data_IF_469663298010
#
_entry.id   IF_469663298010
#
_cell.length_a   1.000
_cell.length_b   1.000
_cell.length_c   1.000
_cell.angle_alpha   90.00
_cell.angle_beta   90.00
_cell.angle_gamma   90.00
#
_symmetry.space_group_name_H-M   'P 1'
#
loop_
_entity.id
_entity.type
_entity.pdbx_description
1 polymer ?
#
# COMPACT_ATOMS: atom_id res chain seq x y z
N UNK A 1 14.47 1.17 20.39
CA UNK A 1 13.07 0.66 19.53
C UNK A 1 13.33 0.91 18.21
N UNK A 2 13.47 -0.31 17.18
CA UNK A 2 13.28 -0.15 15.92
C UNK A 2 12.40 0.25 15.22
N UNK A 3 12.58 1.31 14.37
CA UNK A 3 11.24 2.12 13.67
C UNK A 3 10.73 1.72 12.75
N UNK A 4 9.51 0.80 12.49
CA UNK A 4 8.79 0.90 11.46
C UNK A 4 9.03 2.76 10.65
N UNK A 5 9.41 2.51 9.38
CA UNK A 5 9.16 3.13 8.71
C UNK A 5 8.13 3.27 7.81
N UNK A 6 7.53 4.59 7.48
CA UNK A 6 6.78 4.59 6.75
C UNK A 6 7.09 3.82 4.99
N UNK A 7 6.37 2.58 5.09
CA UNK A 7 6.28 1.81 3.91
C UNK A 7 5.11 1.93 2.96
N UNK A 8 5.17 1.35 1.81
CA UNK A 8 4.16 1.47 0.74
C UNK A 8 3.10 0.74 1.72
N UNK A 9 1.73 0.81 0.82
CA UNK A 9 1.18 -0.58 1.35
C UNK A 9 1.44 -1.89 0.42
N UNK A 10 2.05 -1.91 -0.35
CA UNK A 10 2.55 -3.45 -1.10
C UNK A 10 3.47 -3.78 -0.36
N UNK A 11 4.43 -3.19 0.26
CA UNK A 11 5.73 -3.22 0.97
C UNK A 11 5.52 -4.01 2.87
N UNK A 12 3.98 -2.79 3.17
CA UNK A 12 3.45 -3.66 4.42
C UNK A 12 2.99 -4.91 4.22
N UNK A 13 2.45 -5.31 3.06
CA UNK A 13 1.64 -6.61 2.96
C UNK A 13 2.60 -7.24 2.55
N UNK A 14 3.50 -7.11 1.53
CA UNK A 14 4.73 -8.19 1.42
C UNK A 14 5.37 -8.58 2.31
N UNK A 15 6.56 -7.51 2.89
CA UNK A 15 7.46 -7.87 4.41
C UNK A 15 6.44 -8.03 5.81
N UNK A 16 4.79 -7.80 5.90
CA UNK A 16 4.72 -7.55 6.92
C UNK A 16 4.12 -8.82 7.86
N UNK A 17 4.24 -8.89 9.11
CA UNK A 17 3.73 -10.03 9.95
C UNK A 17 2.10 -9.96 10.59
N UNK A 18 1.18 -10.50 10.13
CA UNK A 18 0.01 -10.67 10.47
C UNK A 18 -0.22 -10.52 11.96
N UNK A 19 -0.68 -10.06 12.27
CA UNK A 19 -1.12 -9.54 14.06
C UNK A 19 -1.67 -10.98 14.69
N UNK A 20 -2.00 -11.56 14.07
CA UNK A 20 -2.40 -13.11 14.74
C UNK A 20 -1.49 -13.73 14.97
N UNK A 21 -0.54 -13.80 13.98
CA UNK A 21 0.92 -14.62 13.81
C UNK A 21 1.71 -13.91 14.94
N UNK A 22 2.18 -12.67 14.64
CA UNK A 22 2.91 -11.77 15.73
C UNK A 22 2.80 -12.39 17.38
N UNK A 23 1.04 -12.65 17.23
CA UNK A 23 0.74 -12.46 18.66
C UNK A 23 0.57 -13.96 19.29
N UNK A 24 0.99 -14.66 18.18
CA UNK A 24 1.20 -16.18 18.72
C UNK A 24 2.60 -16.78 19.09
N UNK A 25 3.72 -15.83 18.93
CA UNK A 25 5.06 -16.19 19.56
C UNK A 25 5.02 -17.02 20.86
N UNK A 26 5.10 -15.67 21.24
CA UNK A 26 5.05 -15.87 23.05
C UNK A 26 4.86 -15.02 23.65
N UNK A 27 4.72 -14.89 24.72
CA UNK A 27 3.89 -13.94 25.71
C UNK A 27 4.74 -12.01 26.15
N UNK A 28 6.20 -12.47 25.78
CA UNK A 28 6.57 -10.99 25.63
C UNK A 28 6.37 -10.12 24.25
N UNK A 29 6.29 -11.05 23.07
CA UNK A 29 5.90 -10.70 21.65
C UNK A 29 4.30 -10.19 21.94
N UNK A 30 3.83 -10.85 22.21
CA UNK A 30 2.45 -10.28 22.75
C UNK A 30 1.96 -8.98 23.48
N UNK A 31 2.80 -9.29 23.92
CA UNK A 31 2.92 -7.82 25.09
C UNK A 31 3.26 -6.94 24.70
N UNK A 32 4.76 -6.72 23.88
CA UNK A 32 5.21 -5.78 22.60
C UNK A 32 4.07 -5.21 21.67
N UNK A 33 3.70 -6.32 20.82
CA UNK A 33 2.80 -5.83 19.93
C UNK A 33 1.72 -5.24 20.18
N UNK A 34 0.85 -5.31 21.31
CA UNK A 34 -0.48 -4.79 21.76
C UNK A 34 0.40 -3.69 22.42
N UNK A 35 1.80 -3.18 22.68
CA UNK A 35 2.20 -1.66 23.16
C UNK A 35 2.31 -1.14 22.44
N UNK A 36 2.52 -1.69 21.22
CA UNK A 36 3.21 -1.01 19.74
C UNK A 36 2.23 -0.16 19.42
N UNK A 37 0.90 -1.57 19.25
CA UNK A 37 -0.38 -1.06 18.53
C UNK A 37 -0.91 0.80 19.34
N UNK A 38 -1.25 0.27 20.47
CA UNK A 38 -1.28 1.59 21.51
C UNK A 38 -0.35 2.59 21.31
N UNK A 39 1.00 2.26 21.22
CA UNK A 39 2.17 3.81 20.72
C UNK A 39 1.27 4.39 19.19
N UNK A 40 1.13 3.57 18.37
CA UNK A 40 0.46 3.96 17.41
C UNK A 40 -0.83 4.34 17.23
N UNK A 41 -1.25 4.42 17.90
CA UNK A 41 -3.25 4.97 18.25
C UNK A 41 -2.75 6.24 18.99
N UNK A 42 -2.17 6.21 19.93
CA UNK A 42 -1.82 7.61 20.29
C UNK A 42 -0.88 8.61 19.85
N UNK A 43 0.33 8.23 19.02
CA UNK A 43 0.73 9.03 18.16
C UNK A 43 -0.59 8.76 16.99
N UNK A 44 -1.39 8.41 16.55
CA UNK A 44 -2.60 9.12 15.00
C UNK A 44 -3.07 10.10 15.78
N UNK A 45 -3.66 9.74 17.46
CA UNK A 45 -4.14 10.87 17.88
C UNK A 45 -3.88 11.92 18.04
N UNK A 46 -1.91 11.86 18.34
CA UNK A 46 -2.00 13.53 18.44
C UNK A 46 -1.20 14.20 17.25
N UNK A 47 -1.35 13.30 16.15
CA UNK A 47 -1.27 14.10 14.96
C UNK A 47 -2.09 14.64 14.14
N UNK A 48 -3.31 13.55 14.20
CA UNK A 48 -4.31 14.45 13.44
C UNK A 48 -4.97 15.55 14.55
N UNK A 49 -4.78 15.60 15.54
CA UNK A 49 -5.70 16.36 16.21
C UNK A 49 -7.02 16.91 16.14
N UNK A 50 -7.83 15.84 16.45
CA UNK A 50 -9.19 15.84 16.53
C UNK A 50 -9.79 16.45 17.77
N UNK A 51 -10.81 17.77 17.64
CA UNK A 51 -11.46 17.91 18.17
C UNK A 51 -12.09 17.07 19.29
N UNK A 52 -12.48 16.15 19.27
CA UNK A 52 -12.96 14.72 20.28
C UNK A 52 -12.11 13.58 19.31
N UNK A 53 -11.32 13.39 20.44
CA UNK A 53 -10.32 11.92 20.33
C UNK A 53 -10.25 11.32 21.77
N UNK A 54 -9.49 10.05 21.03
CA UNK A 54 -9.34 9.27 22.90
C UNK A 54 -8.49 9.96 23.47
N UNK A 55 -8.55 10.02 24.79
CA UNK A 55 -8.20 10.87 26.25
C UNK A 55 -7.95 9.99 27.07
N UNK A 56 -8.05 9.21 27.80
CA UNK A 56 -8.02 8.15 28.88
C UNK A 56 -7.21 6.87 28.17
N UNK A 57 -6.24 6.35 29.12
CA UNK A 57 -5.60 5.01 28.94
C UNK A 57 -6.93 4.04 28.68
N UNK A 58 -7.52 4.00 29.15
CA UNK A 58 -8.64 3.16 29.09
C UNK A 58 -9.40 2.98 27.83
N UNK A 59 -9.84 4.10 27.18
CA UNK A 59 -9.94 4.37 25.66
C UNK A 59 -9.27 4.05 24.64
N UNK A 60 -7.68 4.21 24.96
CA UNK A 60 -6.44 3.95 24.22
C UNK A 60 -6.24 2.58 24.38
N UNK A 61 -6.56 1.68 25.10
CA UNK A 61 -6.12 -0.14 25.27
C UNK A 61 -7.57 -0.50 24.51
N UNK A 62 -9.39 0.23 24.93
CA UNK A 62 -9.51 -0.35 24.01
C UNK A 62 -10.36 -0.34 22.90
N UNK A 63 -9.37 0.42 22.17
CA UNK A 63 -9.22 0.75 20.57
C UNK A 63 -7.78 -0.22 20.20
N UNK A 64 -6.95 -0.23 21.04
CA UNK A 64 -5.81 -1.32 20.48
C UNK A 64 -6.46 -2.82 20.62
N UNK A 65 -7.32 -2.87 21.49
CA UNK A 65 -8.18 -4.78 22.00
C UNK A 65 -8.71 -4.41 20.74
N UNK A 66 -9.65 -3.75 20.21
CA UNK A 66 -10.48 -3.79 19.20
C UNK A 66 -9.63 -4.04 17.98
N UNK A 67 -8.74 -3.24 17.51
CA UNK A 67 -8.26 -3.54 16.50
C UNK A 67 -7.64 -5.44 16.14
N UNK A 68 -6.88 -5.76 17.52
CA UNK A 68 -6.38 -6.67 17.36
C UNK A 68 -7.54 -7.80 17.35
N UNK A 69 -8.45 -7.55 18.00
CA UNK A 69 -9.73 -8.62 17.63
C UNK A 69 -10.48 -8.71 16.46
N UNK A 70 -10.51 -7.65 15.72
CA UNK A 70 -11.09 -7.35 14.49
C UNK A 70 -10.67 -7.45 13.35
N UNK A 71 -9.43 -7.01 13.73
CA UNK A 71 -8.76 -7.33 12.28
C UNK A 71 -7.12 -8.30 12.60
N UNK A 72 -7.13 -9.26 12.29
CA UNK A 72 -6.44 -10.67 13.50
C UNK A 72 -5.35 -10.45 11.67
N UNK A 73 -6.04 -10.25 10.46
CA UNK A 73 -5.38 -10.68 9.28
C UNK A 73 -4.93 -9.76 8.26
N UNK A 74 -4.49 -8.40 9.23
CA UNK A 74 -3.98 -7.36 9.00
C UNK A 74 -2.48 -7.51 9.24
N UNK A 75 -1.26 -6.74 8.48
CA UNK A 75 0.20 -6.45 9.23
C UNK A 75 -0.15 -5.77 10.37
N UNK A 76 1.32 -5.72 10.85
CA UNK A 76 1.58 -4.85 12.09
C UNK A 76 2.05 -3.56 11.16
N UNK A 77 2.84 -3.72 10.25
CA UNK A 77 3.04 -2.61 8.87
C UNK A 77 1.96 -2.19 8.49
N UNK A 78 0.82 -2.74 7.76
CA UNK A 78 -0.18 -2.61 7.47
C UNK A 78 -1.04 -1.48 7.90
N UNK A 79 -1.12 -1.45 9.57
CA UNK A 79 -2.04 -0.43 10.71
C UNK A 79 -1.11 0.74 10.76
N UNK A 80 0.37 0.96 10.36
CA UNK A 80 0.82 1.95 10.51
C UNK A 80 0.89 2.60 9.12
N UNK A 81 0.56 1.98 7.86
CA UNK A 81 0.46 2.61 6.77
C UNK A 81 -1.00 3.39 6.84
N UNK A 82 -1.80 2.45 7.33
CA UNK A 82 -3.08 3.12 7.34
C UNK A 82 -3.15 4.34 7.87
N UNK A 83 -2.66 4.26 9.54
CA UNK A 83 -2.72 5.60 9.92
C UNK A 83 -2.08 6.56 9.55
N UNK A 84 -0.86 6.71 8.79
CA UNK A 84 -0.10 7.15 7.86
C UNK A 84 -1.06 8.08 6.49
N UNK A 85 -2.00 7.18 5.96
CA UNK A 85 -3.43 7.25 5.41
C UNK A 85 -3.72 8.34 5.58
N UNK A 86 -4.70 8.27 7.28
CA UNK A 86 -5.36 8.74 7.81
C UNK A 86 -4.51 10.45 7.97
N UNK A 87 -3.32 9.98 8.62
CA UNK A 87 -3.05 11.69 8.69
C UNK A 87 -3.17 12.41 7.29
N UNK A 88 -2.67 11.63 6.08
CA UNK A 88 -2.39 12.12 4.83
C UNK A 88 -4.06 13.09 4.54
N UNK A 89 -4.99 12.33 5.03
CA UNK A 89 -7.01 12.36 4.37
C UNK A 89 -7.35 12.02 3.44
N UNK A 90 -6.53 10.74 3.21
CA UNK A 90 -6.98 9.45 2.33
C UNK A 90 -8.78 8.96 2.48
N UNK A 91 -9.15 9.22 3.64
CA UNK A 91 -9.89 8.04 4.02
C UNK A 91 -11.23 9.48 4.81
N UNK A 92 -10.63 10.32 4.20
CA UNK A 92 -11.34 11.88 4.78
C UNK A 92 -11.08 12.68 5.86
N UNK A 93 -11.76 14.11 6.06
CA UNK A 93 -11.68 14.62 7.08
C UNK A 93 -11.79 13.98 8.11
N UNK A 94 -10.88 14.26 8.91
CA UNK A 94 -11.55 13.55 10.90
C UNK A 94 -11.32 14.47 11.30
N UNK A 95 -11.09 15.91 11.50
CA UNK A 95 -10.69 16.94 12.11
C UNK A 95 -11.73 17.18 13.34
N UNK A 96 -12.91 16.81 13.01
CA UNK A 96 -14.00 16.70 14.30
C UNK A 96 -13.88 15.74 15.51
N UNK A 97 -13.80 14.24 14.68
CA UNK A 97 -13.73 13.41 15.93
C UNK A 97 -13.07 12.17 15.49
N UNK A 98 -12.06 11.42 16.12
CA UNK A 98 -11.57 10.73 16.03
C UNK A 98 -11.30 9.47 17.07
N UNK A 99 -12.37 8.87 17.31
CA UNK A 99 -12.76 7.97 18.51
C UNK A 99 -12.76 6.20 17.35
N UNK A 100 -12.32 5.27 18.60
CA UNK A 100 -12.04 4.02 17.96
C UNK A 100 -12.93 3.86 16.85
N UNK A 101 -14.11 3.78 16.83
CA UNK A 101 -15.24 3.47 15.80
C UNK A 101 -14.58 4.34 14.47
N UNK A 102 -13.84 5.65 14.66
CA UNK A 102 -13.90 5.80 12.93
C UNK A 102 -12.33 5.26 12.66
N UNK A 103 -11.40 4.79 13.76
CA UNK A 103 -10.55 4.35 13.44
C UNK A 103 -10.75 3.04 12.63
N UNK A 104 -11.12 2.25 13.45
CA UNK A 104 -12.18 0.73 12.93
C UNK A 104 -12.61 0.86 11.28
N UNK A 105 -13.26 1.66 11.19
CA UNK A 105 -13.88 2.31 9.81
C UNK A 105 -12.40 2.52 9.23
N UNK A 106 -11.45 3.50 9.06
CA UNK A 106 -10.55 3.89 8.71
C UNK A 106 -9.63 2.17 8.16
N UNK A 107 -9.76 1.62 9.29
CA UNK A 107 -8.88 0.11 8.92
C UNK A 107 -10.05 -0.92 7.43
N UNK A 108 -11.03 -0.56 7.65
CA UNK A 108 -12.27 -1.83 6.77
C UNK A 108 -12.33 -0.85 5.82
N UNK A 109 -11.64 0.36 5.80
CA UNK A 109 -11.70 0.79 4.03
C UNK A 109 -10.55 1.00 3.54
N UNK A 110 -9.27 0.58 4.16
CA UNK A 110 -7.83 0.16 4.32
C UNK A 110 -8.13 -1.69 3.44
N UNK A 111 -8.90 -2.29 4.34
CA UNK A 111 -8.57 -3.76 3.98
C UNK A 111 -9.41 -3.82 2.27
N UNK A 112 -10.81 -2.77 1.99
CA UNK A 112 -11.42 -3.00 1.14
C UNK A 112 -10.87 -2.32 -0.32
N UNK A 113 -10.33 -0.98 0.28
CA UNK A 113 -10.27 -0.14 -0.85
C UNK A 113 -8.25 -0.10 -1.42
N UNK A 114 -7.48 -0.50 -0.07
CA UNK A 114 -6.00 -0.48 -0.54
C UNK A 114 -5.64 -1.92 -0.31
N UNK A 115 -6.32 -2.85 0.06
CA UNK A 115 -5.48 -3.88 0.26
C UNK A 115 -5.79 -4.74 -0.81
N UNK A 116 -7.28 -4.79 -1.02
CA UNK A 116 -8.21 -5.53 -2.07
C UNK A 116 -7.40 -5.67 -3.59
N UNK A 117 -7.15 -4.61 -3.86
CA UNK A 117 -6.46 -4.62 -5.21
C UNK A 117 -5.22 -5.00 -4.75
N UNK A 118 -4.01 -5.10 -3.88
CA UNK A 118 -2.91 -5.66 -3.62
C UNK A 118 -2.95 -7.12 -4.07
N UNK A 119 -4.05 -7.30 -3.03
CA UNK A 119 -4.23 -9.02 -3.11
C UNK A 119 -4.83 -9.03 -5.05
N UNK A 120 -5.59 -8.86 -5.08
CA UNK A 120 -6.02 -8.97 -6.75
C UNK A 120 -4.87 -9.47 -7.68
N UNK A 121 -3.93 -8.10 -7.34
CA UNK A 121 -2.81 -8.19 -8.22
C UNK A 121 -2.04 -9.23 -8.09
N UNK A 122 -1.58 -9.55 -7.04
CA UNK A 122 -0.62 -10.79 -6.86
C UNK A 122 -0.88 -11.89 -7.11
N UNK A 123 -2.44 -12.09 -6.70
CA UNK A 123 -3.44 -13.22 -6.97
C UNK A 123 -3.04 -13.63 -8.26
N UNK A 124 -3.15 -12.54 -9.52
CA UNK A 124 -3.46 -12.43 -11.36
C UNK A 124 -1.85 -12.46 -11.48
N UNK A 125 -1.18 -12.16 -10.62
CA UNK A 125 0.68 -12.23 -10.93
C UNK A 125 0.93 -13.89 -10.55
N UNK A 126 0.88 -13.86 -9.62
CA UNK A 126 1.21 -15.07 -9.13
C UNK A 126 0.34 -16.46 -10.51
N UNK A 127 -0.80 -16.17 -10.56
CA UNK A 127 -1.12 -17.07 -12.03
C UNK A 127 -0.88 -17.11 -13.34
N UNK A 128 -0.08 -15.85 -13.40
CA UNK A 128 0.13 -15.08 -14.83
C UNK A 128 1.80 -15.87 -14.41
N UNK A 129 2.64 -15.86 -13.56
CA UNK A 129 3.78 -16.80 -13.72
C UNK A 129 4.10 -18.08 -13.60
N UNK A 130 2.58 -18.50 -13.26
CA UNK A 130 2.64 -19.92 -13.42
C UNK A 130 2.07 -20.45 -15.15
N UNK A 131 1.49 -19.13 -15.61
CA UNK A 131 1.08 -19.01 -17.02
C UNK A 131 2.14 -18.81 -17.83
N UNK A 132 2.86 -20.44 -18.70
CA UNK A 132 3.12 -20.48 -19.64
C UNK A 132 1.88 -20.00 -20.66
N UNK A 133 2.79 -19.11 -21.34
CA UNK A 133 1.71 -18.60 -22.24
C UNK A 133 1.58 -19.56 -23.09
N UNK A 134 0.29 -20.26 -23.08
CA UNK A 134 0.22 -21.15 -24.13
C UNK A 134 -0.36 -20.64 -25.58
N UNK A 135 -0.41 -21.69 -26.23
CA UNK A 135 -0.38 -21.14 -28.25
C UNK A 135 -1.68 -20.48 -28.22
N UNK A 136 -2.83 -20.25 -27.56
CA UNK A 136 -3.75 -19.73 -27.23
C UNK A 136 -4.03 -18.77 -27.04
N UNK A 137 -3.69 -18.37 -25.80
CA UNK A 137 -3.14 -17.45 -25.15
C UNK A 137 -2.72 -16.01 -26.37
N UNK A 138 -1.12 -16.33 -26.64
CA UNK A 138 -0.79 -15.58 -28.27
C UNK A 138 -1.35 -15.44 -29.11
N UNK A 139 -2.60 -16.65 -29.52
CA UNK A 139 -3.00 -16.73 -30.78
C UNK A 139 -4.18 -15.30 -30.67
N UNK A 140 -4.96 -15.76 -29.35
CA UNK A 140 -5.96 -14.06 -29.12
C UNK A 140 -5.08 -12.83 -28.85
N UNK A 141 -4.03 -12.58 -28.29
CA UNK A 141 -4.01 -11.18 -28.23
C UNK A 141 -2.76 -10.82 -29.65
N UNK A 142 -2.55 -11.67 -30.57
CA UNK A 142 -2.07 -11.47 -32.03
C UNK A 142 -3.21 -11.10 -32.55
N UNK A 143 -4.49 -11.89 -32.26
CA UNK A 143 -5.99 -11.18 -33.24
C UNK A 143 -6.38 -10.08 -32.60
N UNK A 144 -5.98 -9.67 -31.66
CA UNK A 144 -6.16 -8.28 -31.23
C UNK A 144 -5.29 -6.82 -31.48
N UNK A 145 -3.89 -7.44 -31.90
CA UNK A 145 -3.01 -6.51 -32.50
C UNK A 145 -3.18 -6.34 -33.80
N UNK A 146 -3.44 -7.46 -34.49
CA UNK A 146 -3.45 -7.25 -35.72
C UNK A 146 -5.19 -6.63 -36.06
N UNK A 147 -5.77 -6.67 -35.40
CA UNK A 147 -7.08 -5.42 -35.93
C UNK A 147 -6.92 -3.95 -35.36
N UNK A 148 -5.66 -3.32 -35.09
CA UNK A 148 -4.82 -2.57 -34.55
C UNK A 148 -4.02 -1.81 -35.92
N UNK A 149 -4.30 -1.05 -36.49
CA UNK A 149 -3.81 -0.16 -37.35
C UNK A 149 -2.51 0.26 -36.81
N UNK A 150 -1.52 -0.45 -36.18
CA UNK A 150 0.03 0.30 -35.30
C UNK A 150 0.24 1.26 -36.17
N UNK A 151 0.09 2.28 -36.13
CA UNK A 151 1.17 2.95 -37.52
C UNK A 151 2.76 2.94 -36.74
N UNK A 152 3.68 2.80 -37.15
CA UNK A 152 5.34 2.40 -36.40
C UNK A 152 5.27 4.50 -36.51
N UNK A 153 5.88 4.72 -35.32
CA UNK A 153 6.54 6.06 -35.16
C UNK A 153 7.82 6.13 -36.25
N UNK A 154 7.35 7.34 -37.37
CA UNK A 154 7.69 7.83 -38.50
C UNK A 154 9.60 7.93 -37.79
N UNK A 155 10.85 7.51 -38.14
CA UNK A 155 12.04 7.56 -38.08
C UNK A 155 12.09 9.05 -38.17
N UNK A 156 12.42 9.96 -36.83
CA UNK A 156 13.07 11.38 -37.33
C UNK A 156 13.83 11.18 -38.74
N UNK A 157 13.46 12.13 -38.88
CA UNK A 157 14.40 12.31 -40.85
C UNK A 157 15.82 12.85 -40.10
N UNK A 158 17.22 11.98 -40.36
CA UNK A 158 18.29 12.31 -39.93
C UNK A 158 18.93 13.51 -40.50
N UNK A 159 18.64 14.54 -40.26
CA UNK A 159 18.79 16.10 -40.65
C UNK A 159 19.27 16.59 -39.24
N UNK A 160 18.91 16.09 -38.09
CA UNK A 160 19.50 17.30 -36.78
C UNK A 160 20.52 18.29 -37.47
N UNK A 161 20.77 19.58 -36.70
CA UNK A 161 21.62 20.63 -37.25
C UNK A 161 22.50 20.16 -36.76
N UNK A 162 22.72 19.33 -35.64
CA UNK A 162 24.30 18.62 -35.31
C UNK A 162 25.16 17.82 -36.50
N UNK A 163 24.38 17.12 -37.36
CA UNK A 163 24.81 16.10 -38.46
C UNK A 163 25.26 17.39 -39.61
N UNK A 164 24.55 18.67 -39.88
CA UNK A 164 24.64 19.40 -40.47
C UNK A 164 26.09 20.41 -40.40
N UNK A 165 26.08 20.91 -38.63
CA UNK A 165 27.46 21.40 -37.71
C UNK A 165 28.64 20.11 -38.50
N UNK A 166 28.54 18.72 -38.18
CA UNK A 166 29.47 17.92 -38.36
C UNK A 166 30.08 17.83 -39.69
N UNK A 167 29.14 18.04 -40.97
CA UNK A 167 29.62 18.26 -42.29
C UNK A 167 30.00 19.61 -42.77
N UNK A 168 29.53 20.50 -42.10
CA UNK A 168 30.59 21.66 -42.44
C UNK A 168 31.81 21.78 -41.48
N UNK A 169 32.27 21.43 -40.63
CA UNK A 169 33.51 21.14 -39.88
C UNK A 169 34.52 20.29 -40.51
N UNK A 170 34.41 19.22 -41.20
CA UNK A 170 35.26 18.66 -41.56
C UNK A 170 35.66 17.67 -40.73
N UNK A 171 34.90 17.48 -39.79
CA UNK A 171 35.56 16.23 -38.63
C UNK A 171 34.52 15.14 -38.83
N UNK A 172 35.18 14.48 -40.03
CA UNK A 172 34.70 12.82 -39.37
C UNK A 172 35.67 12.16 -39.32
#
# INVERSE_FOLDING_TARGET
>A
MGEIMGVTPTDAWVLGTNIRAAMNIDATHQKGIRLWILTEVGRLCKIVDANKTLSTDEELKMCCRSIVEDFPALKIEEVRTCFDMIIQGKFGKLYERLKTADILECLRKYEGEVRAPILERQIHNRKHDKLHWDAKHIDTVKKVVDTLEVREPKKPKDSGLGQRVKRKLGTD
#
